data_IF_918198704140
#
_entry.id   IF_918198704140
#
_cell.length_a   1.000
_cell.length_b   1.000
_cell.length_c   1.000
_cell.angle_alpha   90.00
_cell.angle_beta   90.00
_cell.angle_gamma   90.00
#
_symmetry.space_group_name_H-M   'P 1'
#
loop_
_entity.id
_entity.type
_entity.pdbx_description
1 polymer ?
#
# COMPACT_ATOMS: atom_id res chain seq x y z
N UNK A 1 -31.83 18.99 12.93
CA UNK A 1 -30.03 19.48 12.52
C UNK A 1 -29.37 18.42 12.64
N UNK A 2 -29.36 17.61 11.98
CA UNK A 2 -28.53 16.61 11.79
C UNK A 2 -26.98 16.82 11.90
N UNK A 3 -25.87 17.48 12.44
CA UNK A 3 -24.37 17.61 12.28
C UNK A 3 -24.07 16.57 11.69
N UNK A 4 -23.26 16.50 10.54
CA UNK A 4 -22.36 15.50 10.04
C UNK A 4 -21.09 16.07 10.60
N UNK A 5 -20.34 15.80 11.58
CA UNK A 5 -18.99 15.97 11.83
C UNK A 5 -18.43 14.60 10.70
N UNK A 6 -17.47 14.89 9.81
CA UNK A 6 -16.66 14.07 9.48
C UNK A 6 -15.83 14.14 10.41
N UNK A 7 -15.16 13.03 10.61
CA UNK A 7 -14.19 12.76 12.19
C UNK A 7 -12.92 12.93 11.07
N UNK A 8 -12.32 13.79 11.47
CA UNK A 8 -10.80 14.46 11.38
C UNK A 8 -9.86 13.56 12.03
N UNK A 9 -10.39 11.93 12.06
CA UNK A 9 -9.63 11.43 13.36
C UNK A 9 -8.24 10.20 13.09
N UNK A 10 -8.31 9.88 11.75
CA UNK A 10 -7.71 8.76 11.37
C UNK A 10 -6.38 9.60 10.37
N UNK A 11 -5.61 10.07 11.27
CA UNK A 11 -4.38 10.45 11.33
C UNK A 11 -3.19 9.12 11.56
N UNK A 12 -2.88 8.67 10.78
CA UNK A 12 -1.44 8.09 10.59
C UNK A 12 -1.82 6.45 11.62
N UNK A 13 -2.69 5.31 11.07
CA UNK A 13 -2.52 4.29 12.03
C UNK A 13 -0.95 3.50 10.83
N UNK A 14 0.10 3.53 11.43
CA UNK A 14 1.13 2.41 10.47
C UNK A 14 0.74 1.03 9.80
N UNK A 15 -0.19 0.50 10.70
CA UNK A 15 -0.94 -0.63 9.68
C UNK A 15 -2.08 -0.27 8.66
N UNK A 16 -1.56 1.32 8.65
CA UNK A 16 -2.93 1.94 7.15
C UNK A 16 -2.10 2.48 6.31
N UNK A 17 -0.45 2.46 6.49
CA UNK A 17 0.04 3.03 6.02
C UNK A 17 0.45 2.36 4.38
N UNK A 18 0.11 3.13 3.03
CA UNK A 18 0.12 1.84 1.89
C UNK A 18 1.91 2.34 1.70
N UNK A 19 2.60 1.40 0.82
CA UNK A 19 4.14 1.12 0.83
C UNK A 19 3.72 0.96 -0.78
N UNK A 20 4.74 1.52 -1.50
CA UNK A 20 5.26 1.75 -3.25
C UNK A 20 6.28 1.17 -3.74
N UNK A 21 6.10 0.23 -4.13
CA UNK A 21 7.54 -0.30 -4.60
C UNK A 21 8.51 0.21 -5.67
N UNK A 22 9.64 1.30 -5.61
CA UNK A 22 9.72 2.14 -6.49
C UNK A 22 10.68 1.67 -8.04
N UNK A 23 10.70 0.41 -7.81
CA UNK A 23 11.12 -0.78 -9.19
C UNK A 23 10.00 -0.63 -9.61
N UNK A 24 8.76 -1.34 -9.04
CA UNK A 24 8.16 -1.59 -10.34
C UNK A 24 6.54 -0.68 -10.50
N UNK A 25 6.69 -0.01 -8.98
CA UNK A 25 5.35 0.62 -8.82
C UNK A 25 3.88 0.00 -7.97
N UNK A 26 4.25 -1.50 -8.04
CA UNK A 26 3.44 -1.78 -6.91
C UNK A 26 3.16 -1.75 -5.51
N UNK A 27 1.72 -1.69 -4.64
CA UNK A 27 1.23 -0.90 -4.09
C UNK A 27 1.13 -2.10 -3.07
N UNK A 28 2.11 -2.23 -2.06
CA UNK A 28 1.49 -2.98 -0.69
C UNK A 28 0.52 -2.10 0.37
N UNK A 29 -0.75 -3.18 0.04
CA UNK A 29 -1.70 -2.75 1.37
C UNK A 29 -1.53 -3.31 2.49
N UNK A 30 -1.23 -3.30 3.36
CA UNK A 30 -1.08 -3.97 5.16
C UNK A 30 -2.83 -4.70 5.34
N UNK A 31 -3.62 -4.06 4.71
CA UNK A 31 -4.83 -4.53 5.16
C UNK A 31 -5.05 -5.99 4.24
N UNK A 32 -4.78 -6.05 2.76
CA UNK A 32 -4.82 -6.99 1.96
C UNK A 32 -3.60 -7.92 1.93
N UNK A 33 -2.12 -7.68 2.99
CA UNK A 33 -1.24 -8.69 3.17
C UNK A 33 -0.84 -9.09 1.45
N UNK A 34 0.73 -9.94 1.55
CA UNK A 34 0.54 -10.76 0.52
C UNK A 34 0.66 -12.14 0.33
N UNK A 35 -0.69 -12.65 0.70
CA UNK A 35 -0.74 -14.09 1.04
C UNK A 35 -0.14 -15.24 0.26
N UNK A 36 0.15 -14.61 -1.17
CA UNK A 36 0.87 -15.70 -1.83
C UNK A 36 2.50 -15.85 -1.72
N UNK A 37 3.24 -14.63 -1.16
CA UNK A 37 4.09 -14.87 -0.48
C UNK A 37 4.05 -14.96 1.06
N UNK A 38 3.03 -14.99 1.16
CA UNK A 38 2.95 -15.55 2.94
C UNK A 38 3.09 -14.24 4.04
N UNK A 39 2.04 -13.34 3.55
CA UNK A 39 2.11 -12.36 4.21
C UNK A 39 0.62 -12.39 4.38
N UNK A 40 0.01 -12.25 5.60
CA UNK A 40 -1.48 -12.49 6.13
C UNK A 40 -1.79 -10.45 6.02
N UNK A 41 -2.97 -10.50 5.77
CA UNK A 41 -3.74 -9.43 5.63
C UNK A 41 -3.69 -8.85 6.95
N UNK A 42 -4.04 -7.70 7.31
CA UNK A 42 -3.64 -6.81 8.60
C UNK A 42 -2.21 -6.89 8.74
N UNK A 43 -1.16 -7.23 8.00
CA UNK A 43 -0.09 -7.71 8.40
C UNK A 43 0.73 -6.07 8.00
N UNK A 44 1.54 -4.69 9.10
CA UNK A 44 1.73 -3.99 8.57
C UNK A 44 3.29 -4.36 7.90
N UNK A 45 3.72 -3.11 7.06
CA UNK A 45 4.77 -2.94 6.31
C UNK A 45 6.48 -3.28 7.18
N UNK A 46 6.14 -2.44 8.42
CA UNK A 46 7.33 -2.79 9.49
C UNK A 46 7.63 -4.32 9.66
N UNK A 47 6.74 -4.84 9.45
CA UNK A 47 6.59 -6.70 10.80
C UNK A 47 6.60 -7.47 9.53
N UNK A 48 6.76 -7.10 7.57
CA UNK A 48 7.31 -8.09 6.86
C UNK A 48 8.81 -8.78 7.48
N UNK A 49 9.30 -9.91 7.05
CA UNK A 49 10.60 -10.51 6.84
C UNK A 49 11.16 -9.98 6.01
N UNK A 50 12.63 -9.03 6.09
CA UNK A 50 13.54 -8.66 5.13
C UNK A 50 13.57 -9.51 3.76
N UNK A 51 13.68 -10.54 3.95
CA UNK A 51 14.07 -11.78 2.59
C UNK A 51 12.48 -11.93 1.63
N UNK A 52 11.28 -11.05 2.51
CA UNK A 52 10.38 -10.55 1.25
C UNK A 52 10.58 -9.76 0.04
N UNK A 53 10.07 -10.79 -1.13
CA UNK A 53 10.04 -9.90 -2.19
C UNK A 53 8.98 -9.34 -2.67
N UNK A 54 8.99 -8.08 -3.50
CA UNK A 54 7.84 -7.85 -4.26
C UNK A 54 7.10 -9.33 -4.94
N UNK A 55 5.87 -9.16 -5.38
CA UNK A 55 5.59 -10.22 -5.79
C UNK A 55 5.10 -9.83 -7.58
N UNK A 56 5.79 -8.87 -7.92
CA UNK A 56 5.66 -8.25 -8.94
C UNK A 56 6.69 -8.62 -9.56
N UNK A 57 7.62 -8.05 -9.33
CA UNK A 57 8.77 -7.87 -9.84
C UNK A 57 9.97 -8.50 -9.17
N UNK A 58 9.86 -9.03 -7.79
CA UNK A 58 11.38 -9.55 -7.24
C UNK A 58 12.01 -8.72 -6.41
N UNK A 59 11.78 -7.44 -6.48
CA UNK A 59 12.56 -6.68 -5.79
C UNK A 59 12.44 -6.60 -3.98
N UNK A 60 13.41 -6.17 -3.35
CA UNK A 60 14.06 -6.60 -1.90
C UNK A 60 12.68 -5.76 -1.09
N UNK A 61 12.16 -5.96 0.24
CA UNK A 61 11.80 -4.94 1.09
C UNK A 61 12.27 -3.31 0.86
N UNK A 62 13.70 -3.50 1.29
CA UNK A 62 14.12 -2.12 1.25
C UNK A 62 13.80 -0.63 -0.07
N UNK A 63 13.29 -2.08 -1.14
CA UNK A 63 13.08 -0.86 -1.94
C UNK A 63 11.53 -0.09 -2.88
N UNK A 64 10.82 -0.63 -0.98
CA UNK A 64 9.87 0.39 -1.05
C UNK A 64 9.53 1.13 -0.34
N UNK A 65 8.53 2.39 -0.61
CA UNK A 65 8.84 4.08 0.47
C UNK A 65 7.26 4.15 0.65
N UNK A 66 7.20 4.74 1.96
CA UNK A 66 5.83 4.81 2.22
C UNK A 66 5.35 5.92 1.34
N UNK A 67 4.02 5.58 0.95
CA UNK A 67 3.24 6.57 0.21
C UNK A 67 2.39 7.84 1.15
N UNK A 68 2.67 8.73 1.38
CA UNK A 68 2.25 9.42 2.18
C UNK A 68 0.84 9.93 1.42
N UNK A 69 0.17 10.41 2.72
CA UNK A 69 -1.48 10.59 2.66
C UNK A 69 -1.03 12.02 1.77
N UNK A 70 -1.97 12.19 0.75
CA UNK A 70 -2.61 13.25 0.03
C UNK A 70 -0.69 13.52 -1.27
N UNK A 71 0.09 12.83 -1.51
CA UNK A 71 0.54 12.81 -2.75
C UNK A 71 -0.17 12.27 -3.58
N UNK A 72 -0.53 13.23 -4.47
CA UNK A 72 -1.13 13.30 -5.47
C UNK A 72 -0.70 12.56 -6.95
N UNK A 73 -0.75 11.27 -6.95
CA UNK A 73 -0.45 10.68 -8.44
C UNK A 73 -1.00 11.17 -9.19
N UNK A 74 -0.70 12.03 -10.07
CA UNK A 74 -1.18 12.68 -11.51
C UNK A 74 -1.62 10.98 -12.01
N UNK A 75 -2.92 10.47 -12.26
CA UNK A 75 -3.55 9.80 -12.76
C UNK A 75 -4.42 10.56 -13.84
N UNK A 76 -3.40 11.09 -14.31
CA UNK A 76 -3.84 12.05 -15.91
C UNK A 76 -3.34 10.37 -16.69
N UNK A 77 -4.75 9.90 -17.37
CA UNK A 77 -5.06 9.04 -18.70
C UNK A 77 -4.45 7.34 -18.52
N UNK A 78 -3.60 6.76 -17.90
CA UNK A 78 -3.27 5.66 -18.21
C UNK A 78 -2.57 4.79 -17.39
N UNK A 79 -3.45 3.73 -16.85
CA UNK A 79 -2.50 2.15 -16.10
C UNK A 79 -2.92 2.52 -14.53
N UNK A 80 -4.08 2.42 -14.10
CA UNK A 80 -4.74 1.54 -13.38
C UNK A 80 -5.33 0.24 -13.78
N UNK A 81 -4.31 -0.57 -14.76
CA UNK A 81 -5.14 -1.36 -15.41
C UNK A 81 -4.95 -2.66 -14.13
N UNK A 82 -5.65 -2.09 -13.77
CA UNK A 82 -6.72 -3.50 -12.28
C UNK A 82 -8.59 -3.75 -12.95
N UNK A 83 -8.29 -4.62 -14.15
CA UNK A 83 -9.57 -5.08 -14.82
C UNK A 83 -9.55 -6.07 -15.13
N UNK A 84 -9.87 -7.08 -14.95
CA UNK A 84 -10.13 -8.69 -15.46
C UNK A 84 -10.45 -8.57 -16.69
N UNK A 85 -10.07 -9.44 -17.50
CA UNK A 85 -10.39 -10.02 -18.40
C UNK A 85 -10.01 -11.80 -18.81
#
# INVERSE_FOLDING_TARGET
MKTLVATEETQADPASALWICDVCQDVYDPRLGDPEGGIEPGTPFGDIPDDWVCPVCGARKKEFRMLAPGEEYDVEDDAYAGAQG
#
